data_IF_983962129763
#
_entry.id   IF_983962129763
#
_cell.length_a   1.000
_cell.length_b   1.000
_cell.length_c   1.000
_cell.angle_alpha   90.00
_cell.angle_beta   90.00
_cell.angle_gamma   90.00
#
_symmetry.space_group_name_H-M   'P 1'
#
loop_
_entity.id
_entity.type
_entity.pdbx_description
1 polymer ?
#
# COMPACT_ATOMS: atom_id res chain seq x y z
N UNK A 1 6.20 -11.44 -5.15
CA UNK A 1 4.88 -11.61 -4.44
C UNK A 1 5.60 -11.63 -2.81
N UNK A 2 6.77 -12.71 -2.35
CA UNK A 2 6.86 -12.33 -1.14
C UNK A 2 7.19 -11.43 -0.32
N UNK A 3 7.89 -10.36 -0.92
CA UNK A 3 8.01 -8.68 -0.46
C UNK A 3 7.06 -8.47 0.57
N UNK A 4 5.81 -8.44 -0.83
CA UNK A 4 4.64 -7.73 -0.41
C UNK A 4 3.87 -8.74 0.51
N UNK A 5 3.53 -10.10 0.57
CA UNK A 5 3.10 -10.30 1.43
C UNK A 5 3.42 -10.11 2.72
N UNK A 6 4.64 -10.12 2.67
CA UNK A 6 5.24 -9.99 4.06
C UNK A 6 5.10 -8.23 4.54
N UNK A 7 5.05 -7.25 4.26
CA UNK A 7 4.36 -6.13 4.28
C UNK A 7 2.97 -5.89 4.87
N UNK A 8 2.34 -7.29 3.86
CA UNK A 8 0.60 -6.69 4.39
C UNK A 8 0.38 -7.98 5.66
N UNK A 9 1.28 -8.96 6.41
CA UNK A 9 1.08 -9.72 7.06
C UNK A 9 1.76 -8.66 8.64
N UNK A 10 2.71 -8.03 8.11
CA UNK A 10 3.46 -7.22 9.19
C UNK A 10 2.00 -6.18 9.72
N UNK A 11 2.01 -5.27 8.93
CA UNK A 11 1.21 -3.83 8.95
C UNK A 11 -0.71 -4.45 8.38
N UNK A 12 -0.99 -5.42 9.05
CA UNK A 12 -2.46 -5.95 8.79
C UNK A 12 -3.46 -5.17 7.64
N UNK A 13 -2.73 -5.15 6.45
CA UNK A 13 -3.04 -4.39 4.95
C UNK A 13 -3.43 -5.59 4.11
N UNK A 14 -4.06 -5.10 2.95
CA UNK A 14 -3.99 -5.95 2.10
C UNK A 14 -3.87 -5.10 0.83
N UNK A 15 -2.54 -5.21 -0.28
CA UNK A 15 -2.55 -3.96 -1.24
C UNK A 15 -3.53 -4.47 -2.34
N UNK A 16 -3.88 -3.75 -3.05
CA UNK A 16 -5.14 -3.65 -4.33
C UNK A 16 -4.78 -4.36 -5.26
N UNK A 17 -5.07 -5.26 -5.95
CA UNK A 17 -4.98 -6.49 -6.67
C UNK A 17 -3.99 -5.84 -7.58
N UNK A 18 -4.95 -4.51 -8.44
CA UNK A 18 -3.59 -4.22 -9.13
C UNK A 18 -2.17 -3.83 -8.84
N UNK A 19 -2.11 -3.33 -7.65
CA UNK A 19 -0.75 -3.01 -6.92
C UNK A 19 -0.03 -4.43 -7.17
N UNK A 20 -0.38 -5.44 -6.81
CA UNK A 20 0.14 -7.00 -7.11
C UNK A 20 0.43 -7.25 -8.45
N UNK A 21 -0.13 -6.95 -9.31
CA UNK A 21 0.13 -7.20 -10.84
C UNK A 21 0.91 -6.32 -11.52
N UNK A 22 0.77 -4.94 -11.14
CA UNK A 22 2.35 -4.16 -11.14
C UNK A 22 3.20 -4.49 -11.13
N UNK A 23 3.35 -4.78 -9.86
CA UNK A 23 4.78 -5.54 -8.96
C UNK A 23 4.61 -7.15 -10.07
N UNK A 24 3.65 -8.14 -9.77
CA UNK A 24 4.20 -9.21 -10.92
C UNK A 24 4.97 -8.69 -12.33
N UNK A 25 4.22 -7.70 -13.12
CA UNK A 25 4.75 -7.28 -14.24
C UNK A 25 6.12 -6.53 -14.60
N UNK A 26 6.39 -6.29 -12.88
CA UNK A 26 7.70 -5.65 -13.14
C UNK A 26 7.97 -3.94 -13.46
N UNK A 27 6.55 -3.65 -13.29
CA UNK A 27 6.26 -1.64 -13.46
C UNK A 27 6.43 -1.39 -12.14
N UNK A 28 6.97 -1.58 -10.99
CA UNK A 28 7.55 -0.73 -10.08
C UNK A 28 8.89 -1.08 -9.97
N UNK A 29 9.63 -0.80 -11.33
CA UNK A 29 11.18 -1.56 -11.28
C UNK A 29 11.85 0.07 -12.00
N UNK A 30 12.08 0.68 -11.09
CA UNK A 30 13.05 2.37 -11.89
C UNK A 30 14.50 1.95 -12.19
N UNK A 31 14.85 0.57 -11.61
CA UNK A 31 15.93 0.28 -11.55
C UNK A 31 16.86 1.05 -10.24
N UNK A 32 18.06 1.27 -10.46
CA UNK A 32 19.45 1.62 -9.59
C UNK A 32 19.15 3.14 -9.36
N UNK A 33 18.58 3.53 -8.57
CA UNK A 33 18.73 4.85 -8.00
C UNK A 33 20.55 5.20 -8.32
N UNK A 34 21.00 6.15 -9.04
CA UNK A 34 22.56 6.54 -9.05
C UNK A 34 22.83 8.02 -9.60
N UNK A 35 24.04 8.00 -9.31
CA UNK A 35 24.11 9.78 -10.16
C UNK A 35 24.35 9.50 -11.58
N UNK A 36 24.28 8.22 -11.93
CA UNK A 36 24.28 8.28 -13.46
C UNK A 36 23.20 7.75 -14.10
N UNK A 37 21.89 7.59 -13.24
CA UNK A 37 20.65 7.23 -13.69
C UNK A 37 20.12 7.41 -14.86
N UNK A 38 20.14 8.86 -15.11
CA UNK A 38 20.50 9.51 -16.30
C UNK A 38 20.48 8.44 -17.86
N UNK A 39 21.96 8.59 -17.27
CA UNK A 39 22.87 8.18 -18.68
C UNK A 39 23.02 6.41 -18.78
N UNK A 40 22.67 5.93 -17.62
CA UNK A 40 23.14 4.18 -17.37
C UNK A 40 21.39 3.55 -17.33
N UNK A 41 20.40 4.18 -17.09
CA UNK A 41 19.44 3.38 -16.55
C UNK A 41 18.11 3.41 -17.81
N UNK A 42 18.06 5.30 -17.71
CA UNK A 42 16.65 5.53 -18.29
C UNK A 42 16.46 5.38 -19.83
N UNK A 43 17.77 5.30 -20.35
CA UNK A 43 17.92 4.98 -21.59
C UNK A 43 16.94 3.71 -21.98
N UNK A 44 17.46 2.63 -21.01
CA UNK A 44 16.81 1.02 -21.10
C UNK A 44 15.19 1.28 -20.84
N UNK A 45 14.87 2.26 -19.87
CA UNK A 45 13.33 2.14 -19.27
C UNK A 45 12.50 2.59 -20.59
N UNK A 46 13.00 3.62 -21.80
CA UNK A 46 11.97 4.08 -22.41
C UNK A 46 11.46 3.07 -23.35
N UNK A 47 11.73 1.79 -23.99
CA UNK A 47 11.27 1.26 -24.77
C UNK A 47 10.11 0.45 -24.07
N UNK A 48 10.01 0.25 -22.56
CA UNK A 48 8.94 -0.68 -21.67
C UNK A 48 8.99 0.20 -20.60
N UNK A 49 8.65 1.71 -20.65
CA UNK A 49 8.34 2.57 -19.29
C UNK A 49 7.64 2.07 -18.20
N UNK A 50 8.07 2.17 -17.05
CA UNK A 50 7.51 1.47 -15.43
C UNK A 50 6.31 2.52 -15.71
N UNK A 51 5.67 1.96 -14.26
CA UNK A 51 4.44 2.62 -13.80
C UNK A 51 5.10 4.42 -13.56
N UNK A 52 4.64 4.75 -14.69
CA UNK A 52 4.31 6.18 -14.66
C UNK A 52 5.48 7.13 -15.03
N UNK A 53 6.55 6.52 -15.40
CA UNK A 53 7.88 6.99 -15.69
C UNK A 53 7.74 8.71 -16.27
N UNK A 54 6.50 9.05 -17.08
CA UNK A 54 6.22 10.27 -17.51
C UNK A 54 5.51 11.24 -16.94
N UNK A 55 4.71 10.37 -15.78
CA UNK A 55 4.25 11.35 -14.99
C UNK A 55 4.15 12.59 -14.47
N UNK A 56 3.49 13.39 -13.95
CA UNK A 56 3.98 14.82 -13.51
C UNK A 56 4.46 14.48 -12.35
N UNK A 57 5.85 14.61 -11.68
CA UNK A 57 6.41 14.82 -10.08
C UNK A 57 5.89 13.92 -9.45
N UNK A 58 6.42 12.41 -10.45
CA UNK A 58 5.43 10.92 -9.71
C UNK A 58 7.30 10.10 -9.66
N UNK A 59 7.74 9.25 -8.58
CA UNK A 59 8.69 8.50 -8.48
C UNK A 59 8.42 7.43 -8.00
N UNK A 60 8.07 5.74 -8.43
CA UNK A 60 7.49 4.92 -7.66
C UNK A 60 8.50 4.84 -6.39
N UNK A 61 8.15 4.64 -5.40
CA UNK A 61 8.40 4.10 -3.92
C UNK A 61 9.44 3.07 -3.66
N UNK A 62 10.60 2.64 -4.11
CA UNK A 62 11.29 1.03 -3.70
C UNK A 62 10.48 0.33 -2.90
N UNK A 63 10.31 -1.22 -2.86
CA UNK A 63 9.76 -2.15 -2.55
C UNK A 63 10.49 -2.10 -1.28
N UNK A 64 12.31 -2.08 -1.33
CA UNK A 64 12.61 -1.80 -0.23
C UNK A 64 12.68 -0.98 0.65
N UNK A 65 11.93 0.14 0.68
CA UNK A 65 11.68 1.22 1.85
C UNK A 65 10.65 1.57 2.15
N UNK A 66 9.67 1.01 1.74
CA UNK A 66 8.57 0.74 2.03
C UNK A 66 8.07 0.46 3.70
N UNK A 67 8.83 -0.40 4.18
CA UNK A 67 8.57 -0.92 5.77
C UNK A 67 9.27 0.44 6.64
N UNK A 68 10.66 0.64 5.61
CA UNK A 68 10.69 1.91 7.09
C UNK A 68 10.00 2.97 6.96
N UNK A 69 9.68 3.54 5.52
CA UNK A 69 8.54 4.70 4.90
C UNK A 69 7.37 4.32 6.33
N UNK A 70 6.94 3.25 6.65
CA UNK A 70 5.84 3.39 7.15
C UNK A 70 6.41 3.21 8.45
N UNK A 71 7.23 2.68 9.02
CA UNK A 71 7.93 2.15 10.61
C UNK A 71 8.06 3.88 10.89
N UNK A 72 8.51 4.88 9.75
CA UNK A 72 9.13 6.20 10.35
C UNK A 72 7.45 7.18 10.38
N UNK A 73 6.79 6.84 9.78
CA UNK A 73 5.20 7.54 9.71
C UNK A 73 4.63 6.89 10.54
N UNK A 74 4.78 5.96 11.34
CA UNK A 74 3.62 5.31 12.66
C UNK A 74 4.74 5.90 13.90
N UNK A 75 6.35 6.29 13.96
CA UNK A 75 7.08 6.72 15.29
C UNK A 75 6.14 7.68 15.58
N UNK A 76 5.67 7.39 17.02
CA UNK A 76 5.22 8.70 17.99
C UNK A 76 6.09 9.56 17.77
N UNK A 77 7.45 9.77 17.88
CA UNK A 77 8.05 10.99 17.74
C UNK A 77 8.72 11.88 16.08
N UNK A 78 8.12 10.55 15.19
CA UNK A 78 7.90 11.63 13.87
C UNK A 78 7.18 12.79 14.19
N UNK A 79 7.54 14.21 13.34
CA UNK A 79 7.33 15.38 13.84
C UNK A 79 6.10 15.63 12.78
N UNK A 80 5.80 14.64 11.86
CA UNK A 80 4.32 14.96 11.43
C UNK A 80 3.03 14.29 12.05
N UNK A 81 3.26 13.95 13.43
CA UNK A 81 2.63 13.07 14.47
C UNK A 81 1.00 13.19 13.76
N UNK A 82 1.10 12.03 12.74
CA UNK A 82 0.11 10.89 12.32
C UNK A 82 -0.71 10.37 13.14
N UNK A 83 -1.92 10.76 13.11
CA UNK A 83 -2.96 9.59 13.93
C UNK A 83 -2.54 8.49 14.11
N UNK A 84 -2.35 7.57 15.08
CA UNK A 84 -1.74 6.19 15.13
C UNK A 84 -2.67 5.54 14.78
N UNK A 85 -4.23 5.96 14.24
CA UNK A 85 -5.40 4.97 13.84
C UNK A 85 -5.40 4.72 12.63
N UNK A 86 -4.54 5.83 11.83
CA UNK A 86 -4.24 6.03 10.29
C UNK A 86 -3.27 4.90 9.48
N UNK A 87 -2.99 4.37 9.00
CA UNK A 87 -2.52 3.27 7.78
C UNK A 87 -2.02 3.98 6.42
N UNK A 88 -0.79 4.61 6.32
CA UNK A 88 -0.30 5.73 4.87
C UNK A 88 0.64 4.19 4.60
N UNK A 89 0.33 3.19 3.40
CA UNK A 89 1.32 2.49 2.83
C UNK A 89 2.22 3.90 1.32
N UNK A 90 3.27 3.56 1.34
CA UNK A 90 3.67 4.74 -0.40
C UNK A 90 4.05 3.78 -0.92
N UNK A 91 3.63 4.02 -2.38
CA UNK A 91 3.92 3.44 -3.96
C UNK A 91 4.76 4.47 -4.31
N UNK A 92 4.55 5.60 -4.02
CA UNK A 92 4.99 6.86 -4.42
C UNK A 92 5.47 7.71 -3.97
N UNK A 93 6.66 8.64 -4.56
CA UNK A 93 6.60 10.27 -4.10
C UNK A 93 7.07 11.01 -4.94
N UNK A 94 6.17 12.51 -4.63
CA UNK A 94 7.24 13.71 -5.45
C UNK A 94 9.00 13.43 -5.15
N UNK A 95 9.34 14.68 -6.37
CA UNK A 95 10.63 15.23 -6.22
C UNK A 95 10.72 16.06 -5.17
N UNK A 96 9.79 16.45 -4.55
CA UNK A 96 9.24 16.72 -3.58
C UNK A 96 9.95 16.33 -2.11
N UNK A 97 9.32 14.88 -2.02
CA UNK A 97 9.53 14.41 -0.89
C UNK A 97 8.07 13.90 -0.33
N UNK A 98 7.36 14.46 -0.72
CA UNK A 98 5.69 14.19 -0.48
C UNK A 98 5.40 12.73 -0.90
N UNK A 99 4.66 11.64 -0.13
CA UNK A 99 4.50 10.57 -0.31
C UNK A 99 2.84 9.91 -1.28
N UNK A 100 3.13 9.47 -2.00
CA UNK A 100 1.96 9.15 -2.70
C UNK A 100 1.28 7.92 -1.65
N UNK A 101 0.38 7.71 -1.02
CA UNK A 101 0.01 6.84 -0.28
C UNK A 101 -1.17 5.84 -0.77
N UNK A 102 -1.46 4.47 -0.33
CA UNK A 102 -2.55 4.29 -0.07
C UNK A 102 -3.01 4.39 1.27
N UNK A 103 -4.20 5.28 1.40
CA UNK A 103 -4.75 5.23 2.78
C UNK A 103 -6.06 4.25 3.61
N UNK A 104 -5.29 3.72 4.54
CA UNK A 104 -6.37 2.42 5.11
C UNK A 104 -6.84 2.86 6.47
N UNK A 105 -7.87 2.59 6.68
CA UNK A 105 -8.25 2.92 8.39
C UNK A 105 -8.34 4.79 8.23
N UNK A 106 -9.16 5.09 7.35
CA UNK A 106 -9.81 6.51 7.62
C UNK A 106 -10.36 6.41 8.84
N UNK A 107 -10.99 7.87 8.63
CA UNK A 107 -12.03 8.25 9.95
C UNK A 107 -13.62 7.33 9.42
N UNK A 108 -14.36 7.18 10.66
CA UNK A 108 -15.82 6.71 10.03
C UNK A 108 -16.73 7.29 9.60
N UNK A 109 -16.20 8.70 8.91
CA UNK A 109 -16.99 9.50 8.23
C UNK A 109 -16.53 9.14 6.54
N UNK A 110 -15.62 8.49 6.08
CA UNK A 110 -14.88 8.08 5.15
C UNK A 110 -15.49 6.53 4.69
N UNK A 111 -16.47 6.43 3.77
CA UNK A 111 -16.90 5.44 3.25
C UNK A 111 -16.11 4.75 2.16
N UNK A 112 -14.68 4.11 2.03
CA UNK A 112 -14.39 3.48 0.73
C UNK A 112 -14.24 1.67 0.97
N UNK A 113 -14.68 1.14 -0.29
CA UNK A 113 -14.14 -0.46 -0.46
C UNK A 113 -13.22 -0.52 -0.49
N UNK A 114 -11.73 0.34 -1.47
CA UNK A 114 -10.62 0.49 -1.64
C UNK A 114 -10.09 1.25 -0.80
N UNK A 115 -8.82 1.12 -0.53
CA UNK A 115 -8.09 2.38 0.50
C UNK A 115 -7.86 3.36 -0.75
N UNK A 116 -8.38 4.26 -0.25
CA UNK A 116 -7.93 5.41 -0.80
C UNK A 116 -6.16 5.76 -1.30
N UNK A 117 -6.16 6.53 -2.72
CA UNK A 117 -5.17 6.95 -3.15
C UNK A 117 -4.46 8.86 -2.59
N UNK A 118 -4.19 8.90 -1.70
CA UNK A 118 -3.53 10.28 -0.97
C UNK A 118 -1.98 10.94 -1.60
N UNK A 119 -2.20 11.93 -1.57
CA UNK A 119 -0.91 12.81 -1.20
C UNK A 119 -0.42 13.27 -0.09
N UNK A 120 0.41 12.95 0.81
CA UNK A 120 0.41 13.24 2.09
C UNK A 120 1.98 13.94 2.52
N UNK A 121 1.66 15.11 2.64
CA UNK A 121 2.70 15.84 2.24
C UNK A 121 3.54 15.75 3.44
N UNK A 122 5.58 15.92 3.28
CA UNK A 122 6.23 16.28 3.98
C UNK A 122 6.40 17.09 5.03
N UNK A 123 6.05 18.68 4.81
CA UNK A 123 5.93 19.55 5.35
C UNK A 123 4.63 20.31 5.71
N UNK A 124 3.47 20.01 5.69
CA UNK A 124 2.18 19.97 6.08
C UNK A 124 1.24 19.13 6.73
N UNK A 125 0.21 19.39 7.38
CA UNK A 125 -0.30 18.42 8.32
C UNK A 125 -1.78 18.17 7.68
N UNK A 126 -2.00 18.84 6.83
CA UNK A 126 -3.50 18.66 5.46
C UNK A 126 -2.77 17.44 4.34
N UNK A 127 -3.23 16.09 4.36
CA UNK A 127 -3.55 15.22 3.12
C UNK A 127 -4.70 16.09 2.12
N UNK A 128 -3.96 15.52 0.61
CA UNK A 128 -4.59 15.82 -0.39
C UNK A 128 -5.52 14.17 -0.40
N UNK A 129 -6.69 14.33 -1.39
CA UNK A 129 -7.52 12.48 -1.41
C UNK A 129 -7.61 12.66 -3.13
N UNK A 130 -6.50 12.04 -3.93
CA UNK A 130 -6.28 12.42 -5.29
C UNK A 130 -7.29 11.35 -6.00
N UNK A 131 -7.65 10.17 -5.26
CA UNK A 131 -8.45 9.22 -6.35
C UNK A 131 -8.98 7.97 -5.21
N UNK A 132 -10.07 7.62 -5.48
CA UNK A 132 -10.82 6.45 -4.43
C UNK A 132 -10.27 5.20 -4.83
N UNK A 133 -9.25 4.50 -6.28
CA UNK A 133 -8.69 3.65 -6.22
C UNK A 133 -7.48 3.68 -7.01
N UNK A 134 -6.22 2.87 -7.06
CA UNK A 134 -5.70 2.78 -8.15
C UNK A 134 -5.42 3.13 -9.27
N UNK A 135 -6.72 2.44 -9.65
CA UNK A 135 -7.42 2.37 -11.45
C UNK A 135 -7.55 4.37 -12.16
N UNK A 136 -7.93 4.70 -10.87
CA UNK A 136 -7.89 5.86 -11.06
C UNK A 136 -7.04 6.56 -11.39
N UNK A 137 -6.22 6.98 -10.10
CA UNK A 137 -5.08 7.19 -9.86
C UNK A 137 -4.10 7.14 -11.30
N UNK A 138 -3.55 5.94 -11.58
CA UNK A 138 -3.12 6.14 -13.09
C UNK A 138 -3.80 6.55 -14.07
N UNK A 139 -4.94 6.56 -14.28
CA UNK A 139 -5.68 6.89 -15.21
C UNK A 139 -5.70 8.78 -15.37
N UNK A 140 -5.93 9.19 -13.99
CA UNK A 140 -5.54 10.68 -13.57
C UNK A 140 -4.12 11.26 -14.57
N UNK A 141 -2.88 10.27 -13.71
CA UNK A 141 -1.76 10.92 -14.08
C UNK A 141 -1.74 10.60 -15.44
N UNK A 142 -1.68 9.76 -16.47
CA UNK A 142 -1.91 9.56 -17.90
C UNK A 142 -2.16 10.54 -18.33
N UNK A 143 -3.48 11.23 -18.23
CA UNK A 143 -4.16 12.29 -18.65
C UNK A 143 -3.19 13.36 -18.06
N UNK A 144 -2.48 13.82 -17.10
CA UNK A 144 -2.13 14.54 -16.57
C UNK A 144 -0.91 14.94 -17.26
N UNK A 145 -0.21 14.12 -17.71
CA UNK A 145 1.19 13.75 -18.31
C UNK A 145 1.42 14.35 -19.38
N UNK A 146 0.38 14.93 -20.22
CA UNK A 146 -0.06 15.09 -21.59
C UNK A 146 -0.60 16.65 -21.72
N UNK A 147 -0.87 17.38 -20.10
CA UNK A 147 -1.35 18.34 -20.12
C UNK A 147 0.14 19.02 -19.73
N UNK A 148 0.08 20.41 -20.00
CA UNK A 148 1.20 21.56 -19.59
C UNK A 148 2.68 20.61 -19.68
N UNK A 149 3.22 19.93 -20.81
CA UNK A 149 4.70 19.36 -20.64
C UNK A 149 5.69 20.10 -21.15
N UNK A 150 6.34 20.23 -20.01
CA UNK A 150 7.14 20.68 -19.48
C UNK A 150 8.97 20.30 -20.70
N UNK A 151 9.31 21.52 -21.00
CA UNK A 151 10.09 21.55 -22.64
C UNK A 151 11.18 20.54 -22.12
N UNK A 152 11.65 20.31 -20.67
CA UNK A 152 12.84 19.65 -20.04
C UNK A 152 12.30 18.62 -19.79
N UNK A 153 11.08 17.97 -19.50
CA UNK A 153 10.98 16.68 -18.82
C UNK A 153 11.18 15.49 -19.45
N UNK A 154 11.11 14.44 -18.87
CA UNK A 154 12.12 13.05 -19.41
C UNK A 154 10.77 12.58 -20.77
N UNK A 155 10.22 12.98 -20.71
CA UNK A 155 8.63 12.80 -21.74
C UNK A 155 9.34 13.58 -22.98
N UNK A 156 9.99 14.52 -23.29
CA UNK A 156 10.43 15.13 -24.43
C UNK A 156 12.09 14.66 -24.71
N UNK A 157 12.79 13.86 -24.23
CA UNK A 157 13.80 13.31 -24.61
C UNK A 157 13.69 12.18 -25.36
N UNK A 158 13.79 12.75 -26.99
CA UNK A 158 13.93 12.26 -28.05
C UNK A 158 12.63 12.67 -28.73
N UNK A 159 11.57 11.55 -29.08
CA UNK A 159 10.23 11.28 -29.89
C UNK A 159 9.03 11.24 -28.94
N UNK A 160 8.55 12.59 -28.35
CA UNK A 160 7.54 13.13 -27.66
C UNK A 160 6.59 11.73 -27.90
N UNK A 161 5.94 11.81 -29.07
CA UNK A 161 4.63 10.80 -29.58
C UNK A 161 5.45 9.03 -29.47
N UNK A 162 6.74 8.67 -29.43
CA UNK A 162 6.80 7.64 -29.05
C UNK A 162 7.32 7.39 -28.12
N UNK A 163 7.42 7.89 -27.52
CA UNK A 163 7.19 8.35 -25.28
C UNK A 163 6.29 7.75 -25.19
N UNK A 164 5.24 8.86 -25.73
CA UNK A 164 3.52 8.86 -25.51
C UNK A 164 3.63 7.37 -26.13
N UNK A 165 3.74 6.74 -27.52
CA UNK A 165 3.12 5.32 -27.53
C UNK A 165 3.83 4.31 -26.88
N UNK A 166 4.66 4.78 -26.35
CA UNK A 166 5.17 3.18 -25.37
C UNK A 166 4.74 3.56 -23.78
N UNK A 167 4.70 4.98 -23.24
CA UNK A 167 4.03 4.90 -21.89
C UNK A 167 2.57 3.80 -21.66
N UNK A 168 1.53 4.45 -23.20
CA UNK A 168 0.12 4.29 -23.35
C UNK A 168 0.13 2.68 -23.16
N UNK A 169 1.53 1.81 -23.92
CA UNK A 169 1.34 0.82 -24.30
C UNK A 169 1.45 -0.23 -23.16
N UNK A 170 2.41 0.32 -22.17
CA UNK A 170 2.54 -0.38 -20.97
C UNK A 170 1.35 0.07 -19.80
N UNK A 171 0.60 0.82 -19.81
CA UNK A 171 -0.25 1.16 -19.24
C UNK A 171 -1.90 0.75 -19.02
N UNK A 172 -2.05 0.86 -20.81
CA UNK A 172 -3.45 0.17 -21.18
C UNK A 172 -4.07 -1.15 -20.34
N UNK A 173 -3.33 -1.72 -19.81
CA UNK A 173 -3.83 -3.37 -19.55
C UNK A 173 -4.07 -2.77 -18.06
N UNK A 174 -3.85 -2.22 -17.32
CA UNK A 174 -4.31 -1.97 -16.35
C UNK A 174 -5.66 -0.85 -15.74
N UNK A 175 -6.08 -0.38 -17.09
CA UNK A 175 -7.41 0.47 -17.34
C UNK A 175 -8.59 -0.41 -17.65
N UNK A 176 -10.05 -0.19 -16.91
CA UNK A 176 -11.04 -0.29 -18.21
C UNK A 176 -11.09 -0.06 -19.30
N UNK A 177 -11.52 -0.88 -20.42
CA UNK A 177 -12.38 -0.50 -21.48
C UNK A 177 -12.41 0.67 -22.31
N UNK A 178 -13.21 1.59 -21.18
CA UNK A 178 -13.67 2.48 -21.18
C UNK A 178 -12.31 3.79 -21.00
N UNK A 179 -11.89 3.81 -20.21
CA UNK A 179 -10.46 4.52 -19.93
C UNK A 179 -9.23 4.36 -20.94
N UNK A 180 -9.31 2.97 -21.08
CA UNK A 180 -8.34 2.63 -22.14
C UNK A 180 -8.30 3.59 -23.43
N UNK A 181 -10.07 3.45 -24.15
CA UNK A 181 -10.24 4.62 -25.23
C UNK A 181 -10.00 5.34 -24.63
N UNK A 182 -10.47 6.38 -24.09
CA UNK A 182 -10.43 7.78 -23.74
C UNK A 182 -9.07 8.21 -23.25
N UNK A 183 -8.13 7.76 -22.72
CA UNK A 183 -7.00 7.81 -23.02
C UNK A 183 -5.96 7.82 -24.72
N UNK A 184 -6.33 6.69 -24.95
CA UNK A 184 -6.14 6.75 -26.33
C UNK A 184 -6.27 7.59 -27.28
N UNK A 185 -7.42 8.03 -27.35
CA UNK A 185 -8.35 8.78 -27.89
C UNK A 185 -7.74 10.42 -27.62
N UNK A 186 -7.00 10.52 -26.54
CA UNK A 186 -6.41 12.08 -25.69
C UNK A 186 -5.00 11.95 -26.53
N UNK A 187 -4.09 10.48 -26.68
CA UNK A 187 -3.05 10.54 -26.84
C UNK A 187 -2.94 10.60 -28.27
N UNK A 188 -3.49 10.67 -29.39
CA UNK A 188 -3.95 11.21 -30.64
C UNK A 188 -4.24 12.49 -30.95
N UNK A 189 -4.47 12.93 -29.96
CA UNK A 189 -4.81 14.58 -30.65
C UNK A 189 -3.35 15.65 -30.88
N UNK A 190 -3.72 16.49 -31.89
CA UNK A 190 -3.03 17.22 -32.17
C UNK A 190 -1.80 17.81 -30.90
N UNK A 191 -0.83 17.87 -31.20
CA UNK A 191 -0.27 18.55 -30.15
C UNK A 191 -0.03 20.50 -30.40
N UNK A 192 -0.75 21.07 -29.43
CA UNK A 192 -0.76 22.69 -29.48
C UNK A 192 -0.43 23.41 -28.05
N UNK A 193 -0.17 24.94 -28.33
CA UNK A 193 -0.07 25.82 -27.27
C UNK A 193 -1.27 26.56 -26.94
N UNK A 194 -1.39 26.57 -26.06
CA UNK A 194 -2.30 27.39 -24.92
C UNK A 194 -1.95 28.12 -24.53
N UNK A 195 -3.00 29.04 -23.05
CA UNK A 195 -2.35 30.35 -22.77
C UNK A 195 -3.27 30.71 -21.71
N UNK A 196 -2.35 31.25 -20.05
CA UNK A 196 -3.24 31.21 -19.16
C UNK A 196 -2.62 32.92 -18.43
N UNK A 197 -3.73 33.37 -17.88
CA UNK A 197 -3.37 34.58 -17.10
C UNK A 197 -2.37 34.28 -16.11
N UNK A 198 -1.26 35.39 -15.79
CA UNK A 198 -0.58 34.92 -14.74
C UNK A 198 -0.82 35.74 -13.36
N UNK A 199 -1.20 34.74 -12.05
CA UNK A 199 -2.23 34.68 -10.87
C UNK A 199 -1.67 36.17 -10.29
N UNK A 200 -0.18 37.05 -10.48
CA UNK A 200 0.32 37.84 -10.16
C UNK A 200 1.17 38.93 -10.97
N UNK A 201 0.30 39.46 -11.62
CA UNK A 201 1.27 40.25 -12.68
C UNK A 201 0.14 40.47 -13.66
N UNK A 202 1.08 41.34 -14.86
CA UNK A 202 0.24 41.55 -16.31
C UNK A 202 1.19 40.99 -17.20
N UNK A 203 0.72 39.59 -17.84
CA UNK A 203 1.02 38.66 -19.02
C UNK A 203 0.23 37.60 -18.56
N UNK A 204 1.30 36.37 -19.79
CA UNK A 204 -0.10 35.58 -20.16
C UNK A 204 1.34 34.16 -20.29
N UNK A 205 1.17 33.24 -19.55
CA UNK A 205 2.26 32.54 -19.75
C UNK A 205 1.81 31.47 -20.71
N UNK A 206 2.56 30.83 -21.56
CA UNK A 206 2.29 29.63 -22.47
C UNK A 206 2.68 28.37 -22.28
N UNK A 207 1.93 27.54 -22.51
CA UNK A 207 1.81 25.82 -22.01
C UNK A 207 1.66 24.92 -23.48
N UNK A 208 2.07 23.53 -23.57
CA UNK A 208 2.11 22.82 -24.51
C UNK A 208 1.39 21.37 -24.19
N UNK A 209 1.07 21.07 -25.18
CA UNK A 209 0.20 19.93 -24.58
C UNK A 209 -0.60 19.22 -25.81
N UNK A 210 -1.45 17.81 -25.26
CA UNK A 210 -2.83 17.65 -25.56
C UNK A 210 -4.27 17.54 -25.68
N UNK A 211 -4.41 18.62 -24.48
CA UNK A 211 -5.01 19.04 -23.40
C UNK A 211 -4.79 20.28 -22.66
N UNK A 212 -6.13 21.38 -22.46
CA UNK A 212 -5.80 22.10 -21.88
C UNK A 212 -6.39 21.91 -20.28
N UNK A 213 -5.82 22.54 -19.24
CA UNK A 213 -5.83 22.30 -17.91
C UNK A 213 -7.82 22.43 -17.35
N UNK A 214 -8.38 23.00 -18.04
CA UNK A 214 -10.12 23.08 -18.31
C UNK A 214 -10.62 21.68 -18.71
N UNK A 215 -10.19 21.23 -19.95
CA UNK A 215 -10.81 20.31 -20.70
C UNK A 215 -10.03 19.32 -19.78
N UNK A 216 -9.04 18.92 -19.13
CA UNK A 216 -8.54 18.04 -18.03
C UNK A 216 -9.09 17.63 -17.04
N UNK A 217 -9.22 18.71 -16.42
CA UNK A 217 -10.08 19.04 -14.93
C UNK A 217 -11.74 18.70 -15.55
N UNK A 218 -12.24 18.87 -16.33
CA UNK A 218 -14.23 18.42 -17.15
C UNK A 218 -13.81 16.69 -17.49
N UNK A 219 -12.59 16.37 -17.99
CA UNK A 219 -12.50 14.82 -18.20
C UNK A 219 -12.96 14.17 -17.03
N UNK A 220 -11.18 14.40 -15.43
CA UNK A 220 -11.17 14.19 -14.56
C UNK A 220 -12.37 14.18 -13.86
N UNK A 221 -13.32 15.16 -13.59
CA UNK A 221 -14.53 15.27 -13.02
C UNK A 221 -15.90 13.82 -13.25
N UNK A 222 -15.98 13.97 -14.60
CA UNK A 222 -16.65 13.25 -15.41
C UNK A 222 -16.21 11.88 -15.16
N UNK A 223 -15.15 11.36 -15.30
CA UNK A 223 -14.42 10.16 -15.28
C UNK A 223 -14.28 9.32 -14.22
N UNK A 224 -13.91 10.12 -13.32
CA UNK A 224 -13.35 9.58 -12.13
C UNK A 224 -13.71 10.47 -11.13
N UNK A 225 -14.57 11.26 -10.60
CA UNK A 225 -15.37 12.17 -9.83
C UNK A 225 -15.52 10.99 -8.62
N UNK A 226 -15.77 11.38 -7.66
CA UNK A 226 -15.94 11.17 -6.65
C UNK A 226 -16.36 11.80 -5.46
N UNK A 227 -17.03 11.49 -3.91
CA UNK A 227 -17.29 12.40 -3.15
C UNK A 227 -16.10 13.22 -2.70
N UNK A 228 -15.20 12.31 -2.19
CA UNK A 228 -14.01 12.83 -1.21
C UNK A 228 -12.47 13.59 -2.37
N UNK A 229 -12.92 13.51 -3.77
CA UNK A 229 -11.80 14.27 -4.27
C UNK A 229 -11.79 15.43 -4.64
N UNK A 230 -10.32 15.80 -4.32
CA UNK A 230 -9.45 17.40 -4.19
C UNK A 230 -10.12 17.49 -2.98
N UNK A 231 -10.35 16.48 -1.92
CA UNK A 231 -10.52 17.01 -0.16
C UNK A 231 -9.40 17.05 0.34
N UNK A 232 -8.78 18.14 1.24
CA UNK A 232 -8.01 17.81 2.13
C UNK A 232 -8.75 17.72 3.99
N UNK A 233 -7.89 16.56 4.33
CA UNK A 233 -7.86 16.03 5.48
C UNK A 233 -6.46 16.53 6.63
N UNK A 234 -7.01 16.73 8.11
CA UNK A 234 -5.98 17.05 8.81
C UNK A 234 -5.77 15.21 9.31
N UNK A 235 -4.35 14.81 8.96
CA UNK A 235 -4.24 13.50 9.36
C UNK A 235 -3.13 13.41 10.54
N UNK A 236 -2.68 14.68 11.16
CA UNK A 236 -2.65 14.51 12.22
C UNK A 236 -3.25 14.48 13.75
N UNK A 237 -2.76 13.81 14.62
CA UNK A 237 -3.53 13.73 16.15
C UNK A 237 -4.21 14.35 16.37
N UNK A 238 -5.58 14.62 16.19
CA UNK A 238 -6.47 15.69 16.89
C UNK A 238 -6.70 15.67 18.24
N UNK A 239 -5.73 16.50 18.74
CA UNK A 239 -5.09 17.02 20.27
C UNK A 239 -6.24 16.88 21.47
N UNK A 240 -7.26 16.66 21.24
CA UNK A 240 -8.36 16.38 22.04
C UNK A 240 -9.02 14.74 22.26
N UNK A 241 -8.03 14.24 21.33
CA UNK A 241 -8.48 12.83 21.27
C UNK A 241 -7.11 12.16 21.80
N UNK A 242 -7.06 11.28 23.08
CA UNK A 242 -6.13 10.37 23.29
C UNK A 242 -5.58 9.90 22.24
N UNK A 243 -4.70 9.68 22.10
CA UNK A 243 -3.74 8.72 21.62
C UNK A 243 -4.17 7.51 21.48
N UNK A 244 -5.00 6.57 20.06
CA UNK A 244 -4.92 5.46 20.30
C UNK A 244 -4.02 4.36 20.69
N UNK A 245 -4.06 3.70 21.87
CA UNK A 245 -2.91 2.91 22.42
C UNK A 245 -2.94 2.14 21.96
N UNK A 246 -2.37 1.63 20.58
CA UNK A 246 -1.58 0.40 20.06
C UNK A 246 -1.28 -0.32 21.44
N UNK A 247 -1.80 -1.65 21.51
CA UNK A 247 -0.97 -2.47 22.70
C UNK A 247 -0.80 -3.20 21.66
N UNK A 248 0.77 -3.86 22.42
CA UNK A 248 1.93 -4.71 21.43
C UNK A 248 1.62 -6.17 22.80
N UNK A 249 0.58 -6.83 21.30
CA UNK A 249 0.27 -8.63 22.10
C UNK A 249 2.01 -9.02 21.95
N UNK A 250 2.69 -9.28 22.80
CA UNK A 250 4.10 -10.19 22.66
C UNK A 250 3.65 -11.81 23.91
N UNK A 251 3.90 -12.52 23.31
CA UNK A 251 3.81 -13.81 24.14
C UNK A 251 4.36 -14.83 22.95
N UNK A 252 4.08 -16.33 23.79
CA UNK A 252 4.04 -17.60 23.16
C UNK A 252 2.88 -18.25 22.87
N UNK A 253 2.45 -18.35 21.61
CA UNK A 253 1.88 -19.53 21.57
C UNK A 253 2.29 -20.76 22.17
N UNK A 254 1.12 -22.00 22.46
CA UNK A 254 1.82 -23.46 22.71
C UNK A 254 0.50 -24.02 22.45
N UNK A 255 0.94 -25.25 21.55
CA UNK A 255 0.22 -26.27 21.27
C UNK A 255 0.63 -27.57 21.76
N UNK A 256 -0.19 -28.39 22.33
CA UNK A 256 -0.24 -29.57 23.52
C UNK A 256 -1.03 -30.73 22.60
N UNK A 257 -0.92 -31.84 22.82
CA UNK A 257 -1.63 -33.58 22.33
C UNK A 257 -0.73 -33.86 23.55
N UNK A 258 -1.99 -34.30 24.24
CA UNK A 258 -1.89 -35.16 25.79
C UNK A 258 -3.15 -36.10 25.78
N UNK A 259 -2.79 -37.55 25.61
CA UNK A 259 -1.99 -38.53 25.32
C UNK A 259 -1.28 -37.77 24.21
N UNK A 260 0.31 -38.39 23.88
CA UNK A 260 0.68 -38.44 22.58
C UNK A 260 0.09 -39.21 21.46
N UNK A 261 0.13 -38.49 20.42
CA UNK A 261 -0.67 -39.09 19.11
C UNK A 261 0.12 -40.04 18.51
N UNK A 262 -1.11 -41.85 18.59
CA UNK A 262 0.28 -42.79 17.47
C UNK A 262 0.95 -42.33 16.17
N UNK A 263 2.20 -42.44 16.18
CA UNK A 263 2.62 -42.02 15.39
C UNK A 263 2.65 -42.11 13.62
N UNK A 264 1.65 -42.74 13.17
CA UNK A 264 0.56 -43.04 12.11
C UNK A 264 -0.49 -42.11 12.10
N UNK A 265 -0.40 -40.95 13.26
CA UNK A 265 -1.42 -40.35 13.28
C UNK A 265 -1.29 -39.20 12.07
N UNK A 266 -2.68 -38.61 11.14
CA UNK A 266 -2.04 -37.35 10.34
C UNK A 266 -2.09 -36.19 11.12
N UNK A 267 -2.13 -36.18 12.20
CA UNK A 267 -1.71 -34.69 13.04
C UNK A 267 -0.39 -34.25 13.09
N UNK A 268 0.61 -35.48 12.65
CA UNK A 268 2.02 -34.54 12.44
C UNK A 268 2.12 -34.26 10.82
N UNK A 269 1.38 -34.52 9.62
CA UNK A 269 1.38 -33.97 8.73
C UNK A 269 0.09 -32.17 8.65
N UNK A 270 -0.50 -32.03 9.78
CA UNK A 270 -1.27 -31.04 9.81
C UNK A 270 -0.13 -30.15 10.76
N UNK A 271 0.66 -30.83 11.59
CA UNK A 271 1.41 -29.81 12.07
C UNK A 271 2.79 -29.27 11.43
N UNK A 272 3.32 -30.26 10.85
CA UNK A 272 4.36 -29.20 9.94
C UNK A 272 4.01 -28.14 9.12
N UNK A 273 2.50 -28.26 8.64
CA UNK A 273 1.66 -27.38 7.63
C UNK A 273 1.52 -26.02 8.95
N UNK A 274 1.44 -25.86 10.16
CA UNK A 274 1.59 -24.93 11.19
C UNK A 274 3.00 -24.20 10.93
N UNK A 275 3.93 -24.88 10.56
CA UNK A 275 5.45 -24.32 10.62
C UNK A 275 5.88 -23.36 12.18
N UNK A 276 5.08 -24.49 13.25
CA UNK A 276 5.82 -24.26 14.60
C UNK A 276 7.25 -24.95 15.06
N UNK A 277 7.19 -24.53 16.03
CA UNK A 277 8.76 -25.17 16.41
C UNK A 277 8.48 -26.19 17.50
N UNK A 278 8.73 -27.44 17.51
CA UNK A 278 8.82 -28.14 18.74
C UNK A 278 9.79 -27.89 19.56
N UNK A 279 9.23 -28.45 20.61
CA UNK A 279 9.68 -28.43 21.65
C UNK A 279 9.94 -29.89 22.45
N UNK A 280 11.44 -30.24 22.38
CA UNK A 280 11.88 -31.42 22.08
C UNK A 280 11.84 -31.92 24.01
N UNK A 281 12.42 -30.87 24.73
CA UNK A 281 12.28 -31.06 26.21
C UNK A 281 11.32 -31.62 26.91
N UNK A 282 10.20 -31.50 26.57
CA UNK A 282 9.14 -31.75 27.09
C UNK A 282 8.66 -33.59 25.93
N UNK A 283 8.68 -34.32 27.16
CA UNK A 283 8.32 -36.20 26.56
C UNK A 283 7.68 -36.59 27.01
N UNK A 284 6.62 -36.29 27.93
CA UNK A 284 5.01 -36.55 28.13
C UNK A 284 3.80 -36.44 27.62
N UNK A 285 4.37 -34.88 26.82
CA UNK A 285 3.21 -34.80 25.31
C UNK A 285 3.74 -34.51 24.67
N UNK A 286 3.45 -33.63 23.35
CA UNK A 286 3.52 -33.42 22.21
C UNK A 286 3.79 -32.10 22.46
N UNK A 287 4.49 -31.34 22.03
CA UNK A 287 4.02 -29.78 22.03
C UNK A 287 4.93 -29.30 21.14
N UNK A 288 4.09 -28.05 20.50
CA UNK A 288 4.71 -26.66 19.56
C UNK A 288 4.85 -25.95 20.04
N UNK A 289 5.67 -24.83 19.72
CA UNK A 289 5.38 -23.17 20.30
C UNK A 289 5.73 -22.33 18.76
N UNK A 290 4.92 -20.97 19.16
CA UNK A 290 5.62 -20.08 18.21
C UNK A 290 5.33 -18.25 18.65
N UNK A 291 6.41 -17.68 18.71
CA UNK A 291 6.85 -16.42 19.24
C UNK A 291 5.34 -15.54 18.24
N UNK A 292 4.81 -14.49 19.44
CA UNK A 292 3.88 -13.81 18.36
C UNK A 292 4.17 -12.44 19.05
N UNK A 293 4.67 -11.88 18.21
CA UNK A 293 4.59 -9.81 18.29
C UNK A 293 3.55 -9.42 17.49
N UNK A 294 2.93 -8.59 17.72
CA UNK A 294 1.59 -7.77 16.93
C UNK A 294 0.85 -6.83 17.65
N UNK A 295 1.01 -5.83 17.25
CA UNK A 295 0.07 -4.15 17.24
C UNK A 295 -1.39 -4.70 17.21
N UNK A 296 -2.25 -4.13 17.90
CA UNK A 296 -3.41 -4.12 17.29
C UNK A 296 -4.46 -2.86 18.66
N UNK A 297 -5.29 -2.05 18.10
CA UNK A 297 -6.27 -1.23 18.65
C UNK A 297 -6.98 -1.33 19.68
N UNK A 298 -7.30 -2.70 19.57
CA UNK A 298 -8.23 -3.57 20.74
C UNK A 298 -7.43 -3.37 21.87
N UNK A 299 -8.31 -2.89 22.96
CA UNK A 299 -7.73 -3.13 24.50
C UNK A 299 -8.55 -3.68 24.75
N UNK A 300 -9.70 -4.81 24.40
CA UNK A 300 -10.33 -5.85 24.82
C UNK A 300 -9.56 -7.13 24.77
N UNK A 301 -9.87 -8.16 25.46
CA UNK A 301 -8.97 -8.76 25.44
C UNK A 301 -10.07 -10.23 24.90
N UNK A 302 -11.23 -10.10 24.66
CA UNK A 302 -12.03 -11.17 23.73
C UNK A 302 -11.62 -11.04 22.20
N UNK A 303 -11.47 -9.81 21.63
CA UNK A 303 -11.10 -9.64 20.41
C UNK A 303 -9.92 -9.34 20.38
N UNK A 304 -8.64 -9.30 20.83
CA UNK A 304 -7.22 -9.75 20.81
C UNK A 304 -7.30 -11.35 21.36
N UNK A 305 -8.20 -12.05 21.83
CA UNK A 305 -7.78 -13.16 21.43
C UNK A 305 -8.35 -14.17 20.00
N UNK A 306 -9.21 -13.18 19.04
CA UNK A 306 -9.39 -13.60 17.95
C UNK A 306 -8.55 -13.41 16.97
N UNK A 307 -7.75 -12.57 17.26
CA UNK A 307 -6.76 -11.41 16.42
C UNK A 307 -5.42 -12.51 16.27
N UNK A 308 -5.01 -12.57 17.84
CA UNK A 308 -4.19 -13.99 17.97
C UNK A 308 -3.90 -15.55 17.00
N UNK A 309 -5.38 -15.86 16.92
CA UNK A 309 -5.69 -16.60 16.12
C UNK A 309 -6.23 -16.65 14.75
N UNK A 310 -6.29 -15.94 14.34
CA UNK A 310 -7.18 -15.18 12.92
C UNK A 310 -5.88 -16.13 11.96
N UNK A 311 -4.92 -15.21 11.93
CA UNK A 311 -3.43 -15.93 11.07
C UNK A 311 -3.52 -17.52 10.42
N UNK A 312 -3.98 -18.24 12.14
CA UNK A 312 -3.74 -20.04 11.90
C UNK A 312 -5.15 -20.64 12.03
N UNK A 313 -6.11 -19.90 12.01
CA UNK A 313 -7.73 -20.48 12.58
C UNK A 313 -8.21 -21.32 12.11
N UNK A 314 -7.87 -21.38 10.34
CA UNK A 314 -8.08 -22.66 9.28
C UNK A 314 -7.40 -24.02 9.31
N UNK A 315 -5.88 -23.57 10.31
CA UNK A 315 -5.05 -25.11 10.17
C UNK A 315 -5.17 -25.44 11.55
N UNK A 316 -5.70 -24.69 12.27
CA UNK A 316 -5.75 -25.10 13.90
C UNK A 316 -7.22 -25.69 13.89
N UNK A 317 -8.01 -25.35 13.35
CA UNK A 317 -9.38 -26.20 13.29
C UNK A 317 -9.64 -27.53 12.94
N UNK A 318 -8.61 -27.84 11.85
CA UNK A 318 -8.57 -29.23 11.57
C UNK A 318 -7.95 -30.27 12.54
N UNK A 319 -6.76 -29.26 13.43
CA UNK A 319 -6.47 -29.88 14.48
C UNK A 319 -7.27 -30.30 16.12
N UNK A 320 -8.31 -29.01 15.80
CA UNK A 320 -9.11 -29.47 17.02
C UNK A 320 -9.77 -30.89 17.29
N UNK A 321 -9.95 -31.49 15.83
CA UNK A 321 -10.76 -32.87 15.98
C UNK A 321 -10.17 -34.15 16.57
N UNK A 322 -8.71 -33.83 16.65
CA UNK A 322 -7.20 -34.48 17.87
C UNK A 322 -7.83 -34.77 19.10
N UNK A 323 -8.15 -35.64 19.38
CA UNK A 323 -7.88 -36.23 20.97
C UNK A 323 -6.05 -35.16 21.51
N UNK A 324 -6.79 -34.88 22.70
CA UNK A 324 -6.06 -34.27 23.91
C UNK A 324 -5.19 -32.94 23.07
N UNK A 325 -5.84 -32.22 22.27
CA UNK A 325 -5.53 -30.66 21.10
C UNK A 325 -5.77 -29.76 22.67
N UNK A 326 -4.69 -29.17 23.09
CA UNK A 326 -5.04 -28.15 23.76
C UNK A 326 -3.69 -27.09 23.16
N UNK A 327 -4.64 -25.50 23.61
CA UNK A 327 -3.92 -24.10 22.85
C UNK A 327 -3.91 -23.49 23.57
N UNK A 328 -3.06 -22.51 24.17
CA UNK A 328 -2.54 -21.81 25.00
C UNK A 328 -1.69 -21.05 24.40
N UNK A 329 -2.35 -19.41 25.05
CA UNK A 329 -1.51 -18.34 24.83
C UNK A 329 -0.60 -18.19 26.08
N UNK A 330 0.71 -17.46 26.22
CA UNK A 330 1.49 -17.18 27.32
C UNK A 330 1.69 -15.98 26.99
N UNK A 331 1.40 -14.70 28.14
CA UNK A 331 1.69 -13.52 27.42
C UNK A 331 2.95 -13.18 28.09
N UNK A 332 4.27 -12.44 27.25
CA UNK A 332 5.22 -11.76 28.12
C UNK A 332 5.65 -10.84 28.93
N UNK A 333 4.18 -9.59 28.56
CA UNK A 333 4.46 -8.72 29.56
C UNK A 333 3.83 -9.04 30.85
N UNK A 334 2.22 -9.49 30.78
CA UNK A 334 1.87 -9.83 32.14
C UNK A 334 2.58 -11.69 32.63
N UNK A 335 2.97 -12.25 31.54
CA UNK A 335 2.86 -13.66 32.29
C UNK A 335 1.52 -14.42 32.24
N UNK A 336 0.35 -13.64 32.12
CA UNK A 336 -0.67 -14.70 32.01
C UNK A 336 -0.38 -16.05 31.11
N UNK A 337 -1.12 -16.98 31.48
CA UNK A 337 -1.42 -18.18 30.93
C UNK A 337 -3.45 -18.43 30.13
N UNK A 338 -3.53 -17.67 29.07
CA UNK A 338 -5.07 -18.07 28.46
C UNK A 338 -5.18 -19.18 27.97
N UNK A 339 -5.74 -20.05 28.49
CA UNK A 339 -6.22 -21.00 26.85
C UNK A 339 -7.32 -20.60 26.11
N UNK A 340 -6.92 -20.93 24.98
CA UNK A 340 -7.42 -20.18 23.52
C UNK A 340 -8.12 -21.79 22.67
N UNK A 341 -7.87 -22.55 23.42
CA UNK A 341 -8.85 -24.14 22.77
C UNK A 341 -9.84 -23.83 22.24
N UNK A 342 -10.77 -23.33 23.33
CA UNK A 342 -12.49 -22.67 23.21
C UNK A 342 -12.87 -22.25 21.99
N UNK A 343 -11.59 -21.56 21.83
CA UNK A 343 -11.91 -20.42 20.54
C UNK A 343 -11.51 -20.77 19.00
N UNK A 344 -10.81 -22.04 19.06
CA UNK A 344 -11.17 -22.77 17.94
C UNK A 344 -11.53 -23.75 17.33
#
# INVERSE_FOLDING_TARGET
>A
MKKLEALEQEFRFEYPALYKELYQNNMLNLGEYSSDWLQLTYPKLKANPPLLLYGQDFEVTPIEEIQSAIEEMRDPDDYREINPDYLFVPFGRTGGGDYYCFWYHFPEEIEAAEPLIVLLPHDDVELEILAKNLEDFIFAELCKSVCDVYEEGLIMDGSFKENTDNMLRTHLPYLSEEKQRIVSELYQREWFTHTYKVNYGKGVDSYQGLITREDLEELLEKEIGFEYQNQTYYYDKDTDSPPLQLQKIEGMLWLYFSPIPEESSPVYELLKQLNWRMDKNITDKLVYQRKLSQYTPHSDWATRQKEILEAFLPRLQKLKEFQGFQLVFKDDSTGEIVNLTSFI
#
